data_IF_747111296161
#
_entry.id   IF_747111296161
#
_cell.length_a   1.000
_cell.length_b   1.000
_cell.length_c   1.000
_cell.angle_alpha   90.00
_cell.angle_beta   90.00
_cell.angle_gamma   90.00
#
_symmetry.space_group_name_H-M   'P 1'
#
loop_
_entity.id
_entity.type
_entity.pdbx_description
1 polymer ?
#
# COMPACT_ATOMS: atom_id res chain seq x y z
N UNK A 1 -28.42 -19.14 26.57
CA UNK A 1 -26.37 -19.07 26.54
C UNK A 1 -25.87 -18.30 26.34
N UNK A 2 -25.63 -16.69 26.30
CA UNK A 2 -25.15 -15.79 25.70
C UNK A 2 -23.69 -15.80 25.51
N UNK A 3 -23.15 -15.77 23.98
CA UNK A 3 -21.70 -15.28 23.60
C UNK A 3 -21.16 -14.05 24.10
N UNK A 4 -19.91 -13.93 24.44
CA UNK A 4 -19.62 -12.55 25.27
C UNK A 4 -18.77 -11.56 23.92
N UNK A 5 -19.04 -10.84 23.67
CA UNK A 5 -18.86 -9.89 22.31
C UNK A 5 -17.39 -10.14 22.05
N UNK A 6 -17.04 -10.32 20.83
CA UNK A 6 -15.54 -10.27 20.44
C UNK A 6 -14.97 -8.73 20.45
N UNK A 7 -13.99 -8.51 21.09
CA UNK A 7 -13.02 -7.20 21.43
C UNK A 7 -12.22 -7.27 20.56
N UNK A 8 -12.10 -6.03 19.75
CA UNK A 8 -10.79 -5.93 19.17
C UNK A 8 -9.73 -6.48 18.89
N UNK A 9 -9.68 -6.75 17.75
CA UNK A 9 -8.32 -6.69 16.91
C UNK A 9 -8.33 -5.68 15.90
N UNK A 10 -7.25 -4.98 16.54
CA UNK A 10 -6.74 -3.44 16.02
C UNK A 10 -5.09 -3.55 15.97
N UNK A 11 -4.68 -3.93 15.19
CA UNK A 11 -3.23 -3.54 15.43
C UNK A 11 -2.67 -3.76 14.27
N UNK A 12 -3.22 -3.67 13.26
CA UNK A 12 -2.80 -3.95 11.52
C UNK A 12 -3.91 -2.61 10.43
N UNK A 13 -4.98 -1.74 11.05
CA UNK A 13 -6.31 -1.71 10.54
C UNK A 13 -5.62 -0.32 9.76
N UNK A 14 -4.70 0.45 10.12
CA UNK A 14 -4.45 2.24 10.06
C UNK A 14 -3.59 1.97 8.56
N UNK A 15 -4.47 1.13 7.62
CA UNK A 15 -3.62 1.38 5.97
C UNK A 15 -4.61 1.62 4.96
N UNK A 16 -5.63 2.16 5.15
CA UNK A 16 -6.46 2.92 4.42
C UNK A 16 -7.05 4.55 4.30
N UNK A 17 -6.89 4.63 3.15
CA UNK A 17 -7.87 5.81 2.69
C UNK A 17 -8.85 5.72 3.02
N UNK A 18 -10.16 6.65 4.00
CA UNK A 18 -11.06 7.12 4.23
C UNK A 18 -11.30 7.95 2.95
N UNK A 19 -12.41 7.39 1.75
CA UNK A 19 -12.76 8.05 1.05
C UNK A 19 -13.14 9.57 1.10
N UNK A 20 -12.33 10.24 1.08
CA UNK A 20 -12.38 11.72 0.85
C UNK A 20 -12.89 12.61 0.15
N UNK A 21 -13.60 13.27 0.10
CA UNK A 21 -13.83 14.53 -1.50
C UNK A 21 -12.91 14.50 -2.02
N UNK A 22 -12.72 14.20 -3.69
CA UNK A 22 -11.75 15.02 -4.73
C UNK A 22 -10.87 15.59 -3.69
N UNK A 23 -9.65 15.57 -3.55
CA UNK A 23 -8.76 17.24 -3.30
C UNK A 23 -8.59 17.96 -4.00
N UNK A 24 -9.54 18.85 -3.79
CA UNK A 24 -9.53 20.35 -5.47
C UNK A 24 -8.23 21.03 -4.99
N UNK A 25 -7.88 21.24 -6.07
CA UNK A 25 -6.71 22.09 -6.44
C UNK A 25 -5.97 22.74 -5.08
N UNK A 26 -6.91 23.76 -4.74
CA UNK A 26 -6.88 24.58 -3.79
C UNK A 26 -6.52 24.45 -2.45
N UNK A 27 -6.82 22.92 -1.96
CA UNK A 27 -6.69 22.47 -0.75
C UNK A 27 -5.02 21.74 -1.04
N UNK A 28 -5.17 20.95 -2.26
CA UNK A 28 -3.47 20.69 -2.42
C UNK A 28 -2.44 21.43 -2.51
N UNK A 29 -3.23 22.78 -3.12
CA UNK A 29 -1.86 23.71 -2.67
C UNK A 29 -1.52 24.08 -1.26
N UNK A 30 -2.46 23.99 -0.57
CA UNK A 30 -2.28 24.17 1.03
C UNK A 30 -1.51 23.14 1.80
N UNK A 31 -1.34 21.93 1.24
CA UNK A 31 -0.67 20.82 1.53
C UNK A 31 0.50 20.82 1.36
N UNK A 32 0.78 20.58 0.21
CA UNK A 32 1.72 20.68 -0.51
C UNK A 32 2.73 22.23 -1.26
N UNK A 33 3.95 22.15 -0.08
CA UNK A 33 4.70 23.47 -0.26
C UNK A 33 5.34 24.04 -1.73
N UNK A 34 4.88 24.86 -1.66
CA UNK A 34 4.82 26.21 -3.09
C UNK A 34 6.30 25.41 -3.86
N UNK A 35 6.86 25.30 -3.07
CA UNK A 35 8.64 25.08 -4.46
C UNK A 35 8.00 23.18 -4.88
N UNK A 36 7.57 22.72 -4.48
CA UNK A 36 6.23 21.71 -5.68
C UNK A 36 5.34 22.05 -6.18
N UNK A 37 4.69 23.34 -6.55
CA UNK A 37 3.44 23.26 -6.93
C UNK A 37 3.52 23.27 -8.69
N UNK A 38 4.87 22.94 -9.38
CA UNK A 38 4.77 22.46 -10.82
C UNK A 38 4.37 20.80 -10.81
N UNK A 39 4.73 20.00 -9.88
CA UNK A 39 4.19 18.87 -9.56
C UNK A 39 2.85 18.20 -8.98
N UNK A 40 2.10 19.73 -8.76
CA UNK A 40 0.44 19.30 -8.47
C UNK A 40 -0.37 18.44 -9.59
N UNK A 41 0.07 17.85 -10.42
CA UNK A 41 -0.50 16.69 -11.43
C UNK A 41 -0.16 15.74 -10.49
N UNK A 42 1.13 15.19 -9.96
CA UNK A 42 1.11 13.79 -9.27
C UNK A 42 -0.12 13.90 -8.00
N UNK A 43 -0.74 14.38 -7.73
CA UNK A 43 -1.72 14.81 -6.62
C UNK A 43 -3.23 14.84 -7.38
N UNK A 44 -3.09 14.11 -8.24
CA UNK A 44 -4.56 14.18 -8.89
C UNK A 44 -4.84 13.33 -8.96
N UNK A 45 -6.35 13.02 -8.01
CA UNK A 45 -7.77 11.72 -7.92
C UNK A 45 -8.13 11.21 -8.76
N UNK A 46 -8.55 11.77 -10.07
CA UNK A 46 -8.95 11.67 -11.33
C UNK A 46 -7.78 10.53 -12.22
N UNK A 47 -6.57 11.22 -12.16
CA UNK A 47 -5.11 10.65 -12.70
C UNK A 47 -5.33 9.05 -12.09
N UNK A 48 -5.37 8.76 -10.99
CA UNK A 48 -4.73 8.10 -9.96
C UNK A 48 -5.81 6.73 -10.22
N UNK A 49 -7.01 7.38 -10.40
CA UNK A 49 -8.44 6.18 -10.76
C UNK A 49 -8.45 5.72 -12.06
N UNK A 50 -7.07 6.43 -13.04
CA UNK A 50 -7.10 5.05 -14.52
C UNK A 50 -5.95 3.87 -14.42
N UNK A 51 -6.55 3.29 -14.59
CA UNK A 51 -5.61 2.05 -14.75
C UNK A 51 -4.34 2.43 -15.52
N UNK A 52 -3.09 1.96 -14.84
CA UNK A 52 -1.65 1.96 -15.36
C UNK A 52 -1.89 1.08 -16.92
N UNK A 53 -1.08 1.81 -17.59
CA UNK A 53 0.01 1.14 -18.50
C UNK A 53 0.85 -0.33 -18.00
N UNK A 54 0.49 -0.67 -19.26
CA UNK A 54 1.29 -2.39 -19.14
C UNK A 54 2.92 -2.19 -18.97
N UNK A 55 4.00 -2.96 -18.13
CA UNK A 55 5.34 -2.57 -17.90
C UNK A 55 5.70 -3.89 -17.58
N UNK A 56 7.42 -4.02 -17.56
CA UNK A 56 7.82 -4.77 -17.90
C UNK A 56 8.20 -5.77 -15.94
N UNK A 57 7.51 -4.65 -15.15
CA UNK A 57 7.22 -5.61 -13.61
C UNK A 57 5.98 -5.77 -13.65
N UNK A 58 5.14 -5.63 -14.42
CA UNK A 58 3.26 -6.61 -14.35
C UNK A 58 3.46 -7.82 -13.60
N UNK A 59 2.50 -8.05 -12.44
CA UNK A 59 2.97 -9.26 -11.98
C UNK A 59 2.02 -10.36 -12.86
N UNK A 60 3.16 -11.48 -12.62
CA UNK A 60 2.63 -12.59 -13.47
C UNK A 60 2.55 -14.02 -12.12
N UNK A 61 1.60 -14.60 -12.71
CA UNK A 61 1.00 -15.65 -11.78
C UNK A 61 1.76 -17.17 -12.64
N UNK A 62 2.61 -17.13 -12.37
CA UNK A 62 3.04 -18.53 -12.82
C UNK A 62 2.31 -19.89 -11.81
N UNK A 63 1.43 -20.40 -12.47
CA UNK A 63 1.37 -21.92 -12.29
C UNK A 63 2.33 -23.14 -12.27
N UNK A 64 1.99 -23.65 -10.98
CA UNK A 64 2.94 -24.89 -11.26
C UNK A 64 1.99 -26.37 -11.81
N UNK A 65 0.54 -25.76 -12.11
CA UNK A 65 -0.17 -26.69 -12.29
C UNK A 65 -0.45 -26.48 -13.85
N UNK A 66 -1.35 -27.69 -14.60
CA UNK A 66 -2.11 -27.17 -16.01
C UNK A 66 -3.15 -26.13 -15.68
N UNK A 67 -3.53 -26.60 -14.95
CA UNK A 67 -5.37 -25.81 -15.12
C UNK A 67 -5.48 -25.12 -13.51
N UNK A 68 -6.12 -23.88 -13.04
CA UNK A 68 -6.33 -23.32 -12.03
C UNK A 68 -7.49 -23.86 -11.35
N UNK A 69 -6.96 -24.18 -10.37
CA UNK A 69 -8.14 -24.24 -9.95
C UNK A 69 -9.71 -23.38 -8.88
N UNK A 70 -10.74 -24.30 -8.85
CA UNK A 70 -11.99 -23.52 -9.30
C UNK A 70 -12.29 -23.07 -7.64
N UNK A 71 -12.34 -22.02 -7.32
CA UNK A 71 -12.87 -21.14 -6.21
C UNK A 71 -13.95 -21.68 -5.58
N UNK A 72 -14.58 -21.29 -4.74
CA UNK A 72 -16.15 -21.56 -3.70
C UNK A 72 -16.76 -20.30 -4.15
N UNK A 73 -17.67 -20.22 -4.42
CA UNK A 73 -18.91 -19.56 -4.10
C UNK A 73 -19.03 -19.38 -2.48
N UNK A 74 -18.91 -18.07 -1.52
CA UNK A 74 -19.61 -18.21 0.02
C UNK A 74 -20.85 -17.81 -0.57
N UNK A 75 -21.51 -18.59 0.68
CA UNK A 75 -23.05 -17.83 0.51
C UNK A 75 -23.00 -16.87 1.12
N UNK A 76 -23.50 -15.50 0.44
CA UNK A 76 -23.58 -14.10 1.18
C UNK A 76 -25.08 -13.96 2.12
N UNK A 77 -25.53 -13.37 2.79
CA UNK A 77 -26.31 -12.83 2.93
C UNK A 77 -27.12 -11.46 2.03
N UNK A 78 -28.22 -11.42 2.48
CA UNK A 78 -28.66 -10.18 1.13
C UNK A 78 -27.72 -9.05 1.47
N UNK A 79 -27.74 -8.67 2.95
CA UNK A 79 -26.92 -7.44 2.82
C UNK A 79 -25.68 -7.41 2.29
N UNK A 80 -24.95 -8.54 2.88
CA UNK A 80 -23.53 -8.66 2.18
C UNK A 80 -23.46 -8.51 0.46
N UNK A 81 -24.64 -9.24 -0.19
CA UNK A 81 -24.83 -8.96 -1.14
C UNK A 81 -25.06 -7.96 -2.33
N UNK A 82 -25.61 -6.59 -1.62
CA UNK A 82 -26.02 -5.60 -1.76
C UNK A 82 -25.20 -4.80 -1.72
N UNK A 83 -24.19 -4.92 -0.51
CA UNK A 83 -23.01 -4.33 -0.53
C UNK A 83 -21.99 -4.42 -1.61
N UNK A 84 -21.50 -5.55 -2.35
CA UNK A 84 -21.40 -6.05 -2.84
C UNK A 84 -21.46 -5.48 -4.21
N UNK A 85 -23.00 -5.24 -4.75
CA UNK A 85 -23.37 -4.62 -6.06
C UNK A 85 -22.67 -3.53 -5.74
N UNK A 86 -23.09 -2.66 -4.62
CA UNK A 86 -22.94 -1.50 -4.27
C UNK A 86 -21.39 -0.87 -4.38
N UNK A 87 -20.42 -1.51 -3.80
CA UNK A 87 -19.09 -1.63 -4.48
C UNK A 87 -18.63 -1.17 -5.52
N UNK A 88 -19.65 -2.79 -6.52
CA UNK A 88 -18.80 -2.96 -7.49
C UNK A 88 -19.12 -1.64 -8.80
N UNK A 89 -20.54 -1.08 -8.42
CA UNK A 89 -21.63 -0.66 -9.45
C UNK A 89 -20.87 1.15 -9.17
N UNK A 90 -20.71 1.46 -7.85
CA UNK A 90 -20.49 3.03 -7.47
C UNK A 90 -19.09 3.15 -7.08
N UNK A 91 -17.91 1.68 -6.57
CA UNK A 91 -16.70 2.22 -6.46
C UNK A 91 -16.78 3.55 -4.98
N UNK A 92 -18.06 3.16 -4.27
CA UNK A 92 -18.50 3.33 -3.05
C UNK A 92 -17.60 2.52 -1.84
N UNK A 93 -16.85 2.76 -1.26
CA UNK A 93 -16.59 2.42 -0.10
C UNK A 93 -16.88 3.01 1.34
N UNK A 94 -18.28 2.42 1.73
CA UNK A 94 -18.59 2.25 3.28
C UNK A 94 -17.57 2.19 4.17
N UNK A 95 -16.16 2.31 3.66
CA UNK A 95 -15.30 1.62 4.78
C UNK A 95 -14.96 0.01 4.32
N UNK A 96 -15.67 -0.28 3.71
CA UNK A 96 -15.89 -1.84 2.98
C UNK A 96 -15.13 -2.22 2.02
N UNK A 97 -14.29 -3.60 2.51
CA UNK A 97 -13.37 -3.61 1.28
C UNK A 97 -13.50 -5.21 0.79
N UNK A 98 -13.36 -5.36 -0.80
CA UNK A 98 -13.26 -6.51 -1.11
C UNK A 98 -12.24 -7.32 -1.10
N UNK A 99 -12.22 -8.38 -0.19
CA UNK A 99 -11.24 -9.13 -0.11
C UNK A 99 -11.89 -10.85 -0.91
N UNK A 100 -10.71 -10.47 -2.15
CA UNK A 100 -11.23 -12.15 -2.80
C UNK A 100 -9.75 -13.34 -1.96
N UNK A 101 -10.71 -14.58 -1.96
CA UNK A 101 -9.89 -15.53 -1.46
C UNK A 101 -9.20 -16.22 -2.43
N UNK A 102 -8.01 -15.78 -2.45
CA UNK A 102 -6.46 -16.45 -3.45
C UNK A 102 -6.29 -18.10 -2.91
N UNK A 103 -5.96 -18.57 -1.53
CA UNK A 103 -5.49 -19.41 -0.93
C UNK A 103 -5.51 -20.52 -1.84
N UNK A 104 -6.79 -21.02 -2.70
CA UNK A 104 -6.17 -22.29 -3.57
C UNK A 104 -5.46 -21.69 -4.66
N UNK A 105 -5.23 -20.21 -5.28
CA UNK A 105 -4.49 -20.38 -6.36
C UNK A 105 -2.80 -20.12 -6.06
N UNK A 106 -3.15 -19.27 -4.40
CA UNK A 106 -1.72 -19.09 -4.02
C UNK A 106 -1.43 -20.03 -3.77
N UNK A 107 -1.88 -21.56 -3.80
CA UNK A 107 -1.10 -22.60 -3.02
C UNK A 107 -0.14 -23.41 -4.32
N UNK A 108 -0.50 -23.35 -5.19
CA UNK A 108 -0.63 -23.47 -6.59
C UNK A 108 0.70 -22.65 -7.45
N UNK A 109 0.71 -21.33 -7.05
CA UNK A 109 1.57 -20.15 -8.06
C UNK A 109 3.14 -20.35 -7.49
N UNK A 110 3.72 -20.36 -8.75
CA UNK A 110 5.47 -20.39 -7.92
C UNK A 110 5.67 -19.06 -7.28
N UNK A 111 6.61 -19.33 -6.12
CA UNK A 111 7.08 -18.73 -5.35
C UNK A 111 7.56 -17.41 -5.69
N UNK A 112 8.08 -16.46 -6.18
CA UNK A 112 8.88 -15.09 -6.35
C UNK A 112 9.86 -15.25 -4.90
N UNK A 113 10.80 -15.37 -5.35
CA UNK A 113 12.03 -15.05 -3.94
C UNK A 113 12.50 -13.71 -4.12
N UNK A 114 11.82 -12.67 -5.14
CA UNK A 114 12.20 -11.25 -5.03
C UNK A 114 12.71 -10.65 -4.02
N UNK A 115 14.05 -10.09 -3.82
CA UNK A 115 14.16 -9.74 -1.95
C UNK A 115 13.94 -8.37 -1.72
N UNK A 116 13.31 -8.80 -0.80
CA UNK A 116 12.47 -7.38 -0.06
C UNK A 116 13.49 -7.01 1.10
N UNK A 117 13.48 -5.60 0.99
CA UNK A 117 14.89 -5.28 2.29
C UNK A 117 14.28 -5.46 3.74
N UNK A 118 14.72 -5.91 4.32
CA UNK A 118 14.59 -6.14 6.10
C UNK A 118 14.45 -4.60 5.93
N UNK A 119 13.32 -4.36 7.47
CA UNK A 119 12.76 -3.12 7.90
C UNK A 119 14.10 -2.56 9.14
N UNK A 120 15.18 -3.65 9.10
CA UNK A 120 16.31 -3.10 10.48
C UNK A 120 17.16 -2.23 9.08
N UNK A 121 17.37 -3.15 7.92
CA UNK A 121 18.05 -1.84 6.82
C UNK A 121 17.74 -0.73 6.59
N UNK A 122 16.16 -0.52 6.43
CA UNK A 122 15.77 0.68 5.89
C UNK A 122 16.00 1.59 7.09
N UNK A 123 16.07 0.84 8.20
CA UNK A 123 16.03 1.93 9.42
C UNK A 123 17.27 2.81 9.47
N UNK A 124 18.56 1.93 8.85
CA UNK A 124 19.77 2.69 9.07
C UNK A 124 20.06 3.83 8.37
N UNK A 125 19.57 4.05 7.85
CA UNK A 125 19.46 5.32 6.35
C UNK A 125 18.78 6.39 7.30
N UNK A 126 18.38 6.80 8.61
CA UNK A 126 17.88 7.46 9.09
C UNK A 126 18.56 8.02 10.43
N UNK A 127 19.55 7.37 10.29
CA UNK A 127 20.22 7.64 11.44
C UNK A 127 21.39 8.95 11.73
N UNK A 128 21.71 9.43 10.31
CA UNK A 128 22.34 10.87 9.41
C UNK A 128 21.43 11.60 9.06
N UNK A 129 19.87 12.19 9.72
CA UNK A 129 19.33 12.74 9.01
C UNK A 129 18.48 13.43 9.65
N UNK A 130 18.15 14.81 9.55
CA UNK A 130 17.54 15.85 10.79
C UNK A 130 16.03 15.90 10.30
N UNK A 131 15.45 15.78 8.67
CA UNK A 131 14.12 16.10 8.68
C UNK A 131 14.35 15.08 7.56
N UNK A 132 12.51 14.82 7.52
CA UNK A 132 11.73 13.87 6.55
C UNK A 132 10.53 14.50 6.12
N UNK A 133 10.57 13.80 4.67
CA UNK A 133 9.48 14.22 3.99
C UNK A 133 8.64 12.86 3.70
N UNK A 134 7.30 12.37 3.77
CA UNK A 134 6.91 10.96 3.47
C UNK A 134 5.31 11.61 2.66
N UNK A 135 5.78 10.63 1.81
CA UNK A 135 4.78 10.80 0.47
C UNK A 135 4.11 9.21 0.40
N UNK A 136 2.55 9.52 0.27
CA UNK A 136 1.81 8.31 0.26
C UNK A 136 1.35 8.01 -1.10
N UNK A 137 1.25 6.62 -1.20
CA UNK A 137 1.32 6.05 -2.59
C UNK A 137 -0.67 5.36 -2.33
N UNK A 138 -1.80 5.74 -2.65
CA UNK A 138 -2.78 5.14 -2.55
C UNK A 138 -2.79 4.02 -3.32
N UNK A 139 -3.43 3.01 -2.80
CA UNK A 139 -3.39 1.87 -3.29
C UNK A 139 -2.54 1.33 -4.21
N UNK A 140 -1.31 1.27 -3.72
CA UNK A 140 0.22 0.98 -4.25
C UNK A 140 0.22 -0.29 -5.43
N UNK A 141 -0.61 -1.31 -4.38
CA UNK A 141 -0.95 -2.43 -5.40
C UNK A 141 -1.54 -2.56 -6.50
N UNK A 142 -2.30 -1.79 -6.64
CA UNK A 142 -3.37 -1.49 -7.81
C UNK A 142 -2.47 -0.60 -8.83
N UNK A 143 -1.13 -0.34 -8.53
CA UNK A 143 -0.34 0.45 -9.41
C UNK A 143 0.32 -0.45 -10.18
N UNK A 144 0.27 -2.23 -10.33
CA UNK A 144 0.78 -2.67 -11.03
C UNK A 144 -0.44 -3.71 -12.03
N UNK A 145 -0.13 -3.68 -13.31
CA UNK A 145 -1.27 -3.98 -13.94
C UNK A 145 -1.00 -6.05 -13.56
N UNK A 146 -2.03 -6.65 -13.76
CA UNK A 146 -1.75 -8.21 -13.98
C UNK A 146 -1.38 -8.58 -15.28
N UNK A 147 -0.28 -9.19 -15.66
CA UNK A 147 0.37 -9.62 -16.39
C UNK A 147 -0.56 -9.73 -17.84
N UNK A 148 -0.77 -9.57 -19.26
CA UNK A 148 -1.66 -10.10 -20.23
C UNK A 148 -1.41 -11.70 -20.39
N UNK A 149 -2.76 -12.22 -20.30
CA UNK A 149 -3.01 -13.20 -20.17
C UNK A 149 -2.98 -13.96 -19.37
N UNK A 150 -2.53 -13.54 -18.22
CA UNK A 150 -3.16 -13.89 -16.43
C UNK A 150 -4.38 -13.79 -16.31
N UNK A 151 -4.84 -12.16 -16.60
CA UNK A 151 -5.90 -11.59 -15.68
C UNK A 151 -7.02 -12.70 -15.45
N UNK A 152 -7.51 -13.70 -16.37
CA UNK A 152 -8.50 -14.36 -16.03
C UNK A 152 -8.18 -15.55 -14.94
N UNK A 153 -6.78 -15.82 -14.27
CA UNK A 153 -6.29 -16.12 -12.92
C UNK A 153 -6.81 -15.70 -11.67
N UNK A 154 -6.84 -14.53 -12.12
CA UNK A 154 -7.44 -13.15 -11.02
C UNK A 154 -9.34 -13.44 -10.73
N UNK A 155 -9.51 -14.19 -11.48
CA UNK A 155 -11.23 -14.69 -11.72
C UNK A 155 -11.78 -14.64 -10.37
N UNK A 156 -12.95 -14.28 -9.81
CA UNK A 156 -13.90 -14.14 -8.66
C UNK A 156 -14.83 -13.90 -9.37
N UNK A 157 -15.62 -14.83 -8.25
CA UNK A 157 -17.73 -15.23 -8.38
C UNK A 157 -18.10 -14.20 -7.58
N UNK A 158 -18.90 -13.67 -8.11
CA UNK A 158 -20.42 -13.27 -6.93
C UNK A 158 -21.68 -13.93 -7.43
N UNK A 159 -22.47 -13.71 -6.58
CA UNK A 159 -24.54 -14.18 -6.70
C UNK A 159 -24.68 -14.39 -8.28
N UNK A 160 -24.10 -12.60 -9.11
CA UNK A 160 -25.07 -12.58 -9.92
C UNK A 160 -23.74 -12.61 -11.01
N UNK A 161 -22.26 -12.13 -11.40
CA UNK A 161 -21.45 -12.19 -12.37
C UNK A 161 -20.33 -12.54 -11.27
N UNK A 162 -19.58 -12.83 -12.95
CA UNK A 162 -17.80 -13.41 -12.82
C UNK A 162 -17.17 -11.93 -13.09
N UNK A 163 -16.57 -11.78 -12.50
CA UNK A 163 -15.52 -10.53 -12.93
C UNK A 163 -13.90 -11.19 -12.93
N UNK A 164 -12.97 -10.12 -12.99
CA UNK A 164 -11.65 -10.63 -12.87
C UNK A 164 -10.79 -9.46 -13.07
N UNK A 165 -9.76 -8.92 -12.54
CA UNK A 165 -8.98 -8.32 -11.80
C UNK A 165 -8.00 -7.73 -13.08
N UNK A 166 -7.69 -6.65 -13.92
CA UNK A 166 -6.60 -6.08 -14.48
C UNK A 166 -5.44 -5.97 -14.04
N UNK A 167 -5.98 -4.93 -12.80
CA UNK A 167 -4.77 -4.59 -11.51
C UNK A 167 -4.07 -5.53 -10.49
N UNK A 168 -2.83 -5.28 -10.43
CA UNK A 168 -2.80 -6.67 -8.98
C UNK A 168 -3.59 -5.92 -7.84
N UNK A 169 -4.57 -7.21 -7.21
CA UNK A 169 -5.32 -7.01 -6.31
C UNK A 169 -4.41 -7.72 -4.81
N UNK A 170 -5.21 -7.24 -4.13
CA UNK A 170 -4.53 -7.92 -2.24
C UNK A 170 -4.84 -9.67 -2.50
N UNK A 171 -3.90 -9.83 -1.79
CA UNK A 171 -4.30 -11.55 -1.59
C UNK A 171 -3.24 -12.06 -2.44
N UNK A 172 -3.10 -12.06 -3.32
CA UNK A 172 -2.32 -12.49 -4.38
C UNK A 172 -0.72 -12.99 -3.96
N UNK A 173 -0.22 -14.15 -3.64
CA UNK A 173 1.22 -14.48 -3.52
C UNK A 173 2.12 -13.73 -4.78
N UNK A 174 3.27 -13.41 -4.33
CA UNK A 174 3.95 -12.21 -4.90
C UNK A 174 4.01 -10.81 -5.34
N UNK A 175 2.64 -10.53 -4.58
CA UNK A 175 2.13 -9.32 -4.75
C UNK A 175 3.40 -8.12 -4.15
N UNK A 176 3.82 -8.30 -2.83
CA UNK A 176 4.69 -7.48 -2.63
C UNK A 176 6.15 -7.26 -3.07
N UNK A 177 6.45 -8.57 -3.69
CA UNK A 177 7.64 -9.20 -4.82
C UNK A 177 7.59 -8.05 -6.03
N UNK A 178 6.29 -8.30 -6.35
CA UNK A 178 6.43 -7.50 -7.75
C UNK A 178 6.10 -6.08 -8.01
N UNK A 179 5.67 -5.65 -6.73
CA UNK A 179 5.27 -4.07 -6.42
C UNK A 179 6.79 -3.65 -5.68
N UNK A 180 7.99 -4.26 -5.00
CA UNK A 180 9.39 -4.04 -4.87
C UNK A 180 10.40 -4.08 -6.17
N UNK A 181 10.22 -5.03 -7.11
CA UNK A 181 10.72 -5.20 -8.64
C UNK A 181 10.15 -3.33 -9.31
N UNK A 182 8.88 -3.53 -9.06
CA UNK A 182 8.59 -1.36 -9.67
C UNK A 182 9.70 -1.16 -9.55
N UNK A 183 9.26 -0.44 -7.76
CA UNK A 183 9.92 0.41 -7.12
C UNK A 183 11.36 0.38 -7.61
N UNK A 184 11.94 -0.61 -7.32
CA UNK A 184 13.99 -0.89 -7.63
C UNK A 184 13.82 -0.36 -8.90
N UNK A 185 12.86 -0.69 -10.34
CA UNK A 185 13.08 0.03 -11.47
C UNK A 185 13.23 1.43 -11.63
N UNK A 186 12.29 2.34 -10.85
CA UNK A 186 11.41 3.12 -10.76
C UNK A 186 12.94 4.00 -10.37
N UNK A 187 13.02 3.85 -9.10
CA UNK A 187 14.10 4.41 -7.93
C UNK A 187 15.07 3.58 -7.88
N UNK A 188 15.77 2.92 -8.24
CA UNK A 188 16.83 2.43 -8.26
C UNK A 188 18.75 3.02 -7.40
N UNK A 189 18.38 3.99 -8.48
CA UNK A 189 19.57 5.09 -7.70
C UNK A 189 19.27 6.36 -6.89
N UNK A 190 18.03 5.93 -6.21
CA UNK A 190 17.46 7.43 -5.31
C UNK A 190 17.44 5.96 -3.86
N UNK A 191 17.04 4.90 -3.95
CA UNK A 191 16.84 3.97 -2.93
C UNK A 191 18.65 3.62 -2.02
N UNK A 192 18.19 3.55 -0.94
CA UNK A 192 19.05 3.65 -0.05
C UNK A 192 20.31 4.45 -0.02
N UNK A 193 20.06 5.75 -0.87
CA UNK A 193 20.56 6.99 -0.42
C UNK A 193 20.38 8.19 0.50
N UNK A 194 18.81 8.50 -0.30
CA UNK A 194 18.23 9.59 0.53
C UNK A 194 16.40 9.21 -0.01
N UNK A 195 16.42 7.77 -0.58
CA UNK A 195 15.05 7.28 -0.54
C UNK A 195 14.59 6.21 0.35
N UNK A 196 13.75 6.02 0.98
CA UNK A 196 13.54 4.64 1.56
C UNK A 196 12.45 4.58 1.57
N UNK A 197 11.87 3.18 0.84
CA UNK A 197 10.39 3.16 0.07
C UNK A 197 9.66 1.44 0.85
N UNK A 198 9.26 1.81 0.90
CA UNK A 198 7.92 0.79 2.16
C UNK A 198 6.56 0.32 1.87
N UNK A 199 6.35 -0.54 1.14
CA UNK A 199 4.54 -0.69 0.81
C UNK A 199 4.04 0.81 0.31
N UNK A 200 3.26 0.83 0.81
CA UNK A 200 2.46 2.52 0.17
C UNK A 200 3.72 3.92 0.51
N UNK A 201 4.48 3.94 1.65
CA UNK A 201 5.06 5.00 1.58
C UNK A 201 6.54 5.42 1.07
N UNK A 202 7.01 6.49 0.85
CA UNK A 202 8.21 7.31 -0.11
C UNK A 202 8.66 7.67 1.24
N UNK A 203 9.74 7.75 1.81
CA UNK A 203 10.17 8.54 3.05
C UNK A 203 11.48 9.16 2.17
N UNK A 204 11.65 10.29 2.14
CA UNK A 204 12.73 11.27 1.61
C UNK A 204 13.63 11.63 2.94
N UNK A 205 14.78 11.67 2.99
CA UNK A 205 15.65 11.56 4.06
C UNK A 205 16.72 12.61 3.57
N UNK A 206 17.14 13.73 4.54
CA UNK A 206 18.47 14.54 4.13
C UNK A 206 18.70 15.63 5.62
N UNK A 207 19.76 16.23 5.31
CA UNK A 207 20.44 17.16 6.53
C UNK A 207 20.27 18.58 6.05
N UNK A 208 20.28 19.06 4.73
CA UNK A 208 20.27 20.11 4.38
C UNK A 208 18.57 20.52 4.00
N UNK A 209 18.23 21.93 3.94
CA UNK A 209 16.87 22.41 3.47
C UNK A 209 16.67 22.43 2.07
N UNK A 210 18.04 23.15 1.21
CA UNK A 210 18.08 22.80 -0.10
C UNK A 210 18.95 21.72 -0.61
N UNK A 211 19.17 20.59 -0.19
CA UNK A 211 19.08 19.26 -0.36
C UNK A 211 17.66 18.66 -0.63
N UNK A 212 16.89 18.78 0.11
CA UNK A 212 15.50 18.69 0.09
C UNK A 212 14.82 18.89 -0.77
N UNK A 213 14.54 20.32 -1.28
CA UNK A 213 14.10 20.49 -2.58
C UNK A 213 14.10 20.14 -3.55
N UNK A 214 16.02 19.83 -3.63
CA UNK A 214 16.18 18.67 -5.28
C UNK A 214 16.04 16.84 -4.99
N UNK A 215 15.99 16.68 -3.58
CA UNK A 215 15.46 15.54 -3.67
C UNK A 215 14.23 15.20 -3.72
N UNK A 216 13.07 15.84 -3.26
CA UNK A 216 11.94 15.51 -3.08
C UNK A 216 11.46 15.59 -4.72
N UNK A 217 11.57 16.55 -5.38
CA UNK A 217 11.45 17.42 -6.85
C UNK A 217 12.08 16.03 -7.64
N UNK A 218 13.16 15.63 -7.59
CA UNK A 218 13.43 14.67 -8.02
C UNK A 218 12.16 13.40 -7.93
N UNK A 219 11.78 13.04 -6.92
CA UNK A 219 10.62 11.80 -6.69
C UNK A 219 9.62 11.85 -7.40
N UNK A 220 9.54 13.35 -7.31
CA UNK A 220 7.86 13.93 -7.81
C UNK A 220 8.32 13.90 -9.56
N UNK A 221 9.04 14.24 -9.82
CA UNK A 221 8.96 13.83 -11.06
C UNK A 221 9.35 12.53 -11.86
N UNK A 222 10.12 11.65 -10.74
CA UNK A 222 10.24 9.88 -11.11
C UNK A 222 8.67 9.52 -10.97
N UNK A 223 7.72 10.15 -9.88
CA UNK A 223 5.89 9.97 -9.88
C UNK A 223 5.36 10.16 -11.33
N UNK A 224 5.55 10.80 -11.48
CA UNK A 224 5.22 11.90 -12.84
C UNK A 224 5.33 11.11 -14.02
N UNK A 225 6.57 11.25 -14.42
CA UNK A 225 7.02 10.36 -15.14
C UNK A 225 6.58 8.79 -15.46
N UNK A 226 6.33 8.13 -14.53
CA UNK A 226 5.84 6.94 -14.64
C UNK A 226 4.36 6.86 -14.21
N UNK A 227 3.29 7.82 -14.47
CA UNK A 227 2.35 7.71 -13.75
C UNK A 227 1.49 7.61 -12.47
N UNK A 228 2.75 7.33 -11.38
CA UNK A 228 2.21 7.17 -9.95
C UNK A 228 1.50 8.59 -9.50
N UNK A 229 0.63 8.61 -8.50
CA UNK A 229 -0.12 9.58 -7.98
C UNK A 229 0.11 9.11 -6.61
N UNK A 230 0.46 10.35 -6.19
CA UNK A 230 0.03 10.12 -4.63
C UNK A 230 -0.93 11.11 -4.28
N UNK A 231 -1.42 10.92 -2.39
CA UNK A 231 -2.46 11.15 -2.07
C UNK A 231 -1.89 12.45 -0.75
N UNK A 232 -2.27 13.73 -0.97
CA UNK A 232 -1.77 15.12 -0.79
C UNK A 232 -1.99 15.18 0.81
N UNK A 233 -3.50 14.85 1.05
CA UNK A 233 -3.88 15.04 2.77
C UNK A 233 -3.02 13.58 3.65
N UNK A 234 -2.22 12.60 3.05
CA UNK A 234 -1.88 12.02 3.70
C UNK A 234 -0.30 12.66 3.76
N UNK A 235 -0.02 13.17 2.79
CA UNK A 235 1.28 13.59 2.95
C UNK A 235 2.25 14.51 4.12
N UNK A 236 3.43 14.15 4.08
CA UNK A 236 4.01 15.15 5.21
C UNK A 236 5.50 15.52 4.50
N UNK A 237 5.60 17.03 4.54
CA UNK A 237 6.42 17.66 4.13
C UNK A 237 7.77 18.53 5.35
N UNK A 238 8.55 18.49 5.22
CA UNK A 238 9.78 18.89 5.63
C UNK A 238 9.56 19.02 7.86
N UNK A 239 9.32 17.48 8.07
CA UNK A 239 8.74 17.35 9.81
C UNK A 239 10.45 16.57 10.24
N UNK A 240 10.39 16.64 11.48
CA UNK A 240 11.84 16.64 12.15
C UNK A 240 11.40 15.56 12.87
N UNK A 241 10.18 14.80 12.87
CA UNK A 241 9.78 13.72 12.99
C UNK A 241 8.68 13.12 12.69
N UNK A 242 8.80 11.70 12.48
CA UNK A 242 7.82 10.85 11.55
C UNK A 242 7.66 9.72 11.80
N UNK A 243 6.35 9.51 12.24
CA UNK A 243 5.68 7.69 12.18
C UNK A 243 6.07 7.22 11.36
N UNK A 244 6.99 5.54 11.16
CA UNK A 244 7.08 5.17 10.34
C UNK A 244 7.25 3.27 10.24
N UNK A 245 6.37 2.61 9.75
CA UNK A 245 6.92 1.21 10.65
C UNK A 245 6.76 0.81 11.84
N UNK A 246 5.36 1.54 12.41
CA UNK A 246 5.23 1.61 13.87
C UNK A 246 6.68 2.05 15.17
N UNK A 247 7.77 2.66 13.84
CA UNK A 247 8.77 3.82 15.24
C UNK A 247 8.54 4.94 14.71
N UNK A 248 9.15 6.25 15.58
CA UNK A 248 8.82 7.47 15.14
C UNK A 248 10.21 7.48 15.06
N UNK A 249 10.78 7.82 14.07
CA UNK A 249 12.26 8.30 13.44
C UNK A 249 12.23 10.44 13.96
N UNK A 250 13.48 10.41 14.23
CA UNK A 250 13.84 11.50 14.49
C UNK A 250 15.12 11.76 14.26
N UNK A 251 15.46 13.48 14.52
CA UNK A 251 17.23 13.59 14.87
C UNK A 251 17.90 12.95 15.46
N UNK A 252 16.84 13.16 17.05
CA UNK A 252 17.40 12.09 17.96
C UNK A 252 17.73 10.77 17.79
N UNK A 253 17.35 10.19 16.74
CA UNK A 253 17.20 8.74 16.44
C UNK A 253 15.69 8.05 16.49
N UNK A 254 15.81 6.75 16.53
CA UNK A 254 14.84 5.66 16.55
C UNK A 254 14.39 5.63 17.86
N UNK A 255 12.81 5.67 18.15
CA UNK A 255 12.17 5.09 19.15
C UNK A 255 11.06 4.77 18.65
N UNK A 256 10.31 3.41 19.48
CA UNK A 256 9.58 2.75 19.40
C UNK A 256 8.04 3.88 19.68
N UNK A 257 6.98 3.84 18.96
CA UNK A 257 5.98 4.35 18.91
C UNK A 257 5.17 3.73 20.14
N UNK A 258 4.58 4.85 21.38
CA UNK A 258 4.32 4.37 22.86
C UNK A 258 3.09 3.62 22.52
N UNK A 259 2.02 3.90 21.77
CA UNK A 259 0.65 3.57 21.04
C UNK A 259 1.13 2.19 21.33
N UNK A 260 1.79 1.53 20.44
CA UNK A 260 2.27 0.12 20.10
C UNK A 260 2.63 -0.10 20.98
N UNK A 261 4.04 0.17 22.43
CA UNK A 261 4.57 -0.50 23.43
C UNK A 261 3.23 -0.40 24.16
N UNK A 262 2.35 0.61 24.04
CA UNK A 262 1.04 -0.34 25.68
C UNK A 262 0.29 -1.01 24.74
N UNK A 263 0.01 -1.07 23.34
CA UNK A 263 -0.92 -2.76 23.53
C UNK A 263 -0.37 -3.87 23.55
N UNK A 264 1.39 -4.11 23.28
CA UNK A 264 1.85 -5.07 24.21
C UNK A 264 2.01 -5.24 25.48
N UNK A 265 1.95 -4.09 26.70
CA UNK A 265 1.91 -4.07 27.59
C UNK A 265 0.46 -4.43 28.28
N UNK A 266 -0.34 -4.19 27.53
CA UNK A 266 -1.92 -4.51 28.01
C UNK A 266 -2.23 -5.91 27.17
N UNK A 267 -1.52 -6.67 26.48
CA UNK A 267 -2.34 -7.65 26.04
C UNK A 267 -2.39 -8.59 27.40
N UNK A 268 -3.03 -9.41 26.95
CA UNK A 268 -3.76 -10.10 27.92
C UNK A 268 -2.96 -11.46 27.92
N UNK A 269 -2.67 -12.22 29.08
CA UNK A 269 -1.67 -13.29 29.13
C UNK A 269 -2.59 -14.67 28.05
N UNK A 270 -1.96 -15.02 27.42
CA UNK A 270 -2.28 -16.03 26.23
C UNK A 270 -2.63 -16.80 26.87
N UNK A 271 -3.78 -17.39 26.32
CA UNK A 271 -4.65 -18.78 27.01
C UNK A 271 -4.38 -20.09 26.25
N UNK A 272 -3.50 -20.25 25.35
CA UNK A 272 -3.50 -21.10 24.21
C UNK A 272 -2.24 -20.76 23.22
N UNK A 273 -1.56 -22.07 22.86
CA UNK A 273 -0.73 -22.80 22.16
C UNK A 273 -0.21 -20.83 20.89
N UNK A 274 -1.26 -21.11 20.15
CA UNK A 274 -1.68 -20.42 19.43
C UNK A 274 -1.66 -18.27 19.63
N UNK A 275 -2.03 -18.22 20.53
CA UNK A 275 -2.18 -16.91 21.08
C UNK A 275 -0.39 -16.93 21.57
N UNK A 276 0.36 -17.39 21.65
CA UNK A 276 1.74 -17.56 22.32
C UNK A 276 2.84 -17.26 21.34
N UNK A 277 2.16 -18.11 19.57
CA UNK A 277 2.89 -17.91 18.23
C UNK A 277 2.73 -16.83 17.53
#
# INVERSE_FOLDING_TARGET
MDLPPSSNHDSLEELWDEEEEPEEVETVMKVVPSAYHQYLDVFSKVKAEKIPPHCICDHHIELEVSLPPVGVIYSLSNQESDTIRAYISKNKDGGLRLCVDYHKLNAVTRKNKYPVPPINKLLTVFNCSSIFSKIYLPGAYNLLRIKEGDEPLTCFRTKYCIYEYLVMSFGLTNAPASFQNLVNDIFYYLLDVYVVFYLDYIMVVFKSEEEHVTHVSTVLARLRANNLFAKASKCLFYVSSVEYLGYIVSSEGLKMDQANVKQILNWPPPLNLNALQ
#
